data_IF_860256918524
#
_entry.id   IF_860256918524
#
_cell.length_a   1.000
_cell.length_b   1.000
_cell.length_c   1.000
_cell.angle_alpha   90.00
_cell.angle_beta   90.00
_cell.angle_gamma   90.00
#
_symmetry.space_group_name_H-M   'P 1'
#
loop_
_entity.id
_entity.type
_entity.pdbx_description
1 polymer ?
#
# COMPACT_ATOMS: atom_id res chain seq x y z
N UNK A 1 -7.90 3.23 33.88
CA UNK A 1 -9.02 3.17 32.62
C UNK A 1 -7.41 3.00 31.87
N UNK A 2 -6.92 3.73 31.14
CA UNK A 2 -6.08 3.75 30.21
C UNK A 2 -5.16 2.46 30.66
N UNK A 3 -4.28 2.67 31.61
CA UNK A 3 -3.43 1.40 31.93
C UNK A 3 -4.15 0.05 32.09
N UNK A 4 -5.43 -0.24 32.75
CA UNK A 4 -5.68 -1.77 32.25
C UNK A 4 -6.04 -1.82 30.75
N UNK A 5 -6.76 -0.95 30.49
CA UNK A 5 -7.26 -1.26 28.53
C UNK A 5 -5.65 -1.19 27.62
N UNK A 6 -4.72 -1.01 28.13
CA UNK A 6 -2.75 -1.23 27.68
C UNK A 6 -2.81 -2.80 27.93
N UNK A 7 -3.06 -3.11 29.42
CA UNK A 7 -2.36 -4.49 29.97
C UNK A 7 -3.36 -5.38 29.12
N UNK A 8 -5.00 -5.11 28.80
CA UNK A 8 -5.59 -5.87 28.17
C UNK A 8 -5.25 -5.87 26.71
N UNK A 9 -5.42 -5.33 26.09
CA UNK A 9 -4.87 -4.85 24.72
C UNK A 9 -3.05 -5.88 24.65
N UNK A 10 -2.09 -5.30 25.48
CA UNK A 10 -1.09 -6.56 24.92
C UNK A 10 -1.23 -8.03 25.35
N UNK A 11 -2.21 -8.06 26.21
CA UNK A 11 -2.74 -9.60 26.50
C UNK A 11 -3.01 -10.57 25.71
N UNK A 12 -3.91 -9.69 24.73
CA UNK A 12 -4.67 -10.17 23.34
C UNK A 12 -3.81 -10.14 22.22
N UNK A 13 -2.89 -9.26 22.00
CA UNK A 13 -1.47 -9.01 20.79
C UNK A 13 -0.93 -10.08 21.62
N UNK A 14 -0.60 -10.58 22.64
CA UNK A 14 0.48 -11.99 23.01
C UNK A 14 -0.49 -13.39 22.28
N UNK A 15 -1.69 -13.39 22.79
CA UNK A 15 -2.25 -14.39 22.58
C UNK A 15 -2.51 -14.71 20.64
N UNK A 16 -2.91 -13.41 20.17
CA UNK A 16 -2.62 -13.50 18.90
C UNK A 16 -1.52 -13.66 18.28
N UNK A 17 -0.42 -13.44 18.80
CA UNK A 17 1.15 -13.61 18.45
C UNK A 17 1.40 -15.33 18.47
N UNK A 18 0.98 -15.62 19.58
CA UNK A 18 1.09 -17.31 19.47
C UNK A 18 0.28 -18.13 18.84
N UNK A 19 -1.24 -17.87 18.63
CA UNK A 19 -2.15 -18.30 18.09
C UNK A 19 -1.78 -18.10 16.54
N UNK A 20 -1.39 -16.94 15.96
CA UNK A 20 -0.60 -16.67 14.00
C UNK A 20 1.00 -16.44 13.87
N UNK A 21 0.97 -17.10 15.27
CA UNK A 21 3.05 -17.66 14.87
C UNK A 21 3.19 -17.94 13.20
N UNK A 22 3.79 -16.74 12.89
CA UNK A 22 4.44 -16.90 11.58
C UNK A 22 5.65 -18.38 10.99
N UNK A 23 5.58 -19.55 11.04
CA UNK A 23 6.77 -20.70 10.96
C UNK A 23 7.86 -19.75 10.18
N UNK A 24 9.39 -20.02 10.63
CA UNK A 24 10.37 -19.61 10.08
C UNK A 24 10.66 -19.85 8.46
N UNK A 25 10.25 -21.13 8.28
CA UNK A 25 10.45 -21.37 6.84
C UNK A 25 9.44 -20.45 5.82
N UNK A 26 8.26 -20.30 6.13
CA UNK A 26 7.27 -19.40 5.49
C UNK A 26 7.86 -18.37 5.43
N UNK A 27 8.13 -17.35 6.51
CA UNK A 27 8.89 -15.83 6.72
C UNK A 27 10.06 -15.81 5.61
N UNK A 28 10.67 -16.57 5.76
CA UNK A 28 12.24 -16.72 4.94
C UNK A 28 11.72 -17.25 3.50
N UNK A 29 10.52 -17.74 2.93
CA UNK A 29 9.78 -18.13 1.39
C UNK A 29 9.61 -16.32 1.17
N UNK A 30 8.86 -15.83 1.99
CA UNK A 30 8.48 -14.38 1.94
C UNK A 30 9.50 -13.52 1.96
N UNK A 31 10.61 -13.70 2.29
CA UNK A 31 11.47 -12.45 2.09
C UNK A 31 12.14 -12.94 0.69
N UNK A 32 12.41 -14.05 0.45
CA UNK A 32 13.31 -14.28 -1.13
C UNK A 32 12.21 -13.73 -1.81
N UNK A 33 10.88 -14.06 -1.79
CA UNK A 33 9.90 -13.19 -2.82
C UNK A 33 9.93 -12.20 -3.06
N UNK A 34 10.21 -11.18 -1.88
CA UNK A 34 10.70 -9.90 -1.78
C UNK A 34 11.59 -9.19 -1.30
N UNK A 35 12.62 -9.05 -2.03
CA UNK A 35 13.78 -8.19 -1.72
C UNK A 35 14.03 -7.17 -1.06
N UNK A 36 12.97 -6.08 -1.93
CA UNK A 36 12.86 -5.06 -0.92
C UNK A 36 12.90 -4.58 0.53
N UNK A 37 11.84 -5.93 0.76
CA UNK A 37 11.66 -6.33 2.31
C UNK A 37 13.05 -6.76 2.78
N UNK A 38 13.93 -7.83 2.23
CA UNK A 38 14.69 -8.67 2.86
C UNK A 38 15.77 -7.84 3.08
N UNK A 39 16.03 -6.53 2.39
CA UNK A 39 16.99 -5.26 2.63
C UNK A 39 17.07 -4.20 3.86
N UNK A 40 15.69 -4.71 4.49
CA UNK A 40 15.43 -3.64 5.60
C UNK A 40 16.57 -4.28 7.09
N UNK A 41 16.19 -3.29 8.24
CA UNK A 41 17.51 -3.69 9.34
C UNK A 41 16.42 -4.98 10.08
N UNK A 42 17.18 -5.63 10.64
CA UNK A 42 16.59 -6.54 11.35
C UNK A 42 15.81 -6.74 12.67
N UNK A 43 15.54 -5.19 13.12
CA UNK A 43 14.73 -4.89 13.94
C UNK A 43 13.28 -4.64 12.97
N UNK A 44 13.64 -3.95 11.62
CA UNK A 44 12.37 -3.75 11.08
C UNK A 44 11.40 -4.97 10.60
N UNK A 45 12.46 -6.12 10.37
CA UNK A 45 11.77 -7.65 9.38
C UNK A 45 10.85 -8.01 10.42
N UNK A 46 11.87 -8.02 11.76
CA UNK A 46 10.89 -8.48 13.73
C UNK A 46 9.50 -7.80 13.67
N UNK A 47 9.61 -6.50 13.42
CA UNK A 47 8.25 -5.85 13.62
C UNK A 47 7.33 -6.11 12.12
N UNK A 48 8.00 -6.29 10.62
CA UNK A 48 6.73 -6.16 10.10
C UNK A 48 6.45 -8.19 9.96
N UNK A 49 7.13 -8.82 10.25
CA UNK A 49 6.47 -10.09 11.01
C UNK A 49 5.59 -10.04 11.98
N UNK A 50 6.03 -9.10 13.13
CA UNK A 50 4.69 -8.98 14.03
C UNK A 50 3.50 -8.63 13.69
N UNK A 51 3.74 -7.46 12.80
CA UNK A 51 2.22 -6.90 11.85
C UNK A 51 1.63 -7.53 11.45
N UNK A 52 2.60 -8.40 10.35
CA UNK A 52 1.88 -9.29 9.30
C UNK A 52 0.90 -10.40 10.12
N UNK A 53 1.28 -11.13 11.36
CA UNK A 53 0.46 -12.00 12.36
C UNK A 53 -0.66 -11.36 13.21
N UNK A 54 -0.81 -10.08 13.22
CA UNK A 54 -1.94 -9.48 13.65
C UNK A 54 -2.64 -9.28 12.71
N UNK A 55 -2.23 -8.51 11.20
CA UNK A 55 -2.58 -8.41 10.37
C UNK A 55 -3.89 -9.80 9.64
N UNK A 56 -2.95 -11.00 9.92
CA UNK A 56 -3.47 -12.11 9.01
C UNK A 56 -4.52 -12.69 10.49
N UNK A 57 -4.80 -12.06 11.06
CA UNK A 57 -5.54 -12.29 12.26
C UNK A 57 -7.07 -11.71 12.66
N UNK A 58 -6.75 -10.04 11.87
CA UNK A 58 -7.81 -9.04 11.58
C UNK A 58 -8.54 -9.10 10.01
N UNK A 59 -8.04 -9.85 9.72
CA UNK A 59 -8.30 -9.79 8.05
C UNK A 59 -8.76 -11.06 7.69
N UNK A 60 -9.57 -11.32 6.70
CA UNK A 60 -10.61 -12.43 6.13
C UNK A 60 -9.94 -12.15 4.79
N UNK A 61 -9.22 -13.53 4.31
CA UNK A 61 -8.92 -13.77 2.58
C UNK A 61 -9.94 -14.81 1.83
N UNK A 62 -10.06 -14.17 0.83
CA UNK A 62 -10.98 -15.23 -0.45
C UNK A 62 -10.81 -15.09 -1.58
N UNK A 63 -10.73 -16.29 -2.09
CA UNK A 63 -10.16 -16.38 -3.33
C UNK A 63 -11.67 -16.39 -4.35
N UNK A 64 -11.47 -15.62 -5.41
CA UNK A 64 -12.46 -15.70 -6.34
C UNK A 64 -12.02 -16.33 -7.74
N UNK A 65 -12.70 -16.62 -8.60
CA UNK A 65 -12.75 -17.76 -9.64
C UNK A 65 -11.92 -18.86 -9.93
N UNK A 66 -12.16 -19.63 -8.14
CA UNK A 66 -11.71 -20.95 -8.11
C UNK A 66 -10.31 -21.09 -7.21
N UNK A 67 -9.76 -19.57 -7.57
CA UNK A 67 -8.06 -19.64 -6.32
C UNK A 67 -8.73 -19.91 -4.94
N UNK A 68 -7.79 -21.10 -4.72
CA UNK A 68 -7.45 -21.31 -3.31
C UNK A 68 -6.28 -20.19 -2.46
N UNK A 69 -6.68 -19.64 -1.82
CA UNK A 69 -5.78 -18.63 -0.67
C UNK A 69 -4.79 -19.53 -0.21
N UNK A 70 -3.57 -19.59 0.06
CA UNK A 70 -2.97 -20.21 0.88
C UNK A 70 -2.21 -19.52 1.83
N UNK A 71 -1.97 -19.88 2.80
CA UNK A 71 -0.79 -19.46 3.62
C UNK A 71 0.25 -18.23 3.23
N UNK A 72 1.47 -18.83 2.30
CA UNK A 72 2.02 -18.67 1.47
C UNK A 72 1.60 -16.90 0.72
N UNK A 73 0.66 -17.45 -0.08
CA UNK A 73 -0.29 -16.31 -0.67
C UNK A 73 -0.35 -15.07 0.47
N UNK A 74 -1.33 -15.37 1.50
CA UNK A 74 -1.78 -14.51 2.66
C UNK A 74 -1.01 -13.70 3.21
N UNK A 75 0.16 -14.44 3.42
CA UNK A 75 1.58 -13.47 4.54
C UNK A 75 2.70 -12.79 3.07
N UNK A 76 2.13 -13.19 1.79
CA UNK A 76 2.81 -12.49 1.15
C UNK A 76 2.68 -11.18 0.50
N UNK A 77 0.83 -11.13 0.55
CA UNK A 77 0.23 -9.83 0.57
C UNK A 77 0.36 -9.54 2.07
N UNK A 78 -0.19 -9.96 3.34
CA UNK A 78 0.34 -9.22 4.27
C UNK A 78 1.28 -8.43 5.19
N UNK A 79 2.79 -9.15 4.49
CA UNK A 79 3.97 -8.72 4.69
C UNK A 79 4.26 -7.55 3.88
N UNK A 80 3.40 -7.26 2.34
CA UNK A 80 4.04 -5.97 1.65
C UNK A 80 2.36 -4.86 2.36
N UNK A 81 1.81 -5.22 2.11
CA UNK A 81 0.65 -4.59 3.39
C UNK A 81 1.19 -3.56 4.22
N UNK A 82 1.46 -4.25 5.37
CA UNK A 82 1.95 -4.12 6.93
C UNK A 82 3.21 -2.43 6.43
N UNK A 83 4.20 -2.72 5.33
CA UNK A 83 4.93 -2.12 5.62
C UNK A 83 4.52 -0.37 5.64
N UNK A 84 3.70 -0.09 5.23
CA UNK A 84 3.40 1.44 5.29
C UNK A 84 2.88 2.03 6.35
N UNK A 85 2.30 0.91 7.22
CA UNK A 85 1.77 1.05 8.78
C UNK A 85 2.85 0.86 9.94
N UNK A 86 4.23 0.09 9.22
CA UNK A 86 5.20 -0.06 10.35
C UNK A 86 5.69 0.33 11.50
N UNK A 87 5.60 2.10 11.27
CA UNK A 87 5.98 2.75 12.61
C UNK A 87 4.56 3.10 13.37
N UNK A 88 3.30 3.04 12.76
CA UNK A 88 1.88 3.92 13.15
C UNK A 88 1.05 2.65 13.29
N UNK A 89 1.34 1.59 13.22
CA UNK A 89 0.48 0.42 13.45
C UNK A 89 -0.79 -0.09 12.66
N UNK A 90 -1.88 -1.03 12.61
CA UNK A 90 -2.71 -1.65 11.97
C UNK A 90 -3.92 -0.26 12.09
N UNK A 91 -4.01 0.58 12.33
CA UNK A 91 -4.84 1.42 13.16
C UNK A 91 -5.58 2.28 11.41
N UNK A 92 -4.73 2.67 11.05
CA UNK A 92 -5.69 3.00 9.49
C UNK A 92 -6.35 1.89 8.87
N UNK A 93 -6.44 0.48 8.68
CA UNK A 93 -6.53 -0.77 7.91
C UNK A 93 -8.21 -1.27 9.11
N UNK A 94 -8.57 -0.43 9.88
CA UNK A 94 -9.60 -0.93 10.42
C UNK A 94 -11.13 -0.82 9.88
N UNK A 95 -11.01 0.34 8.71
CA UNK A 95 -12.27 0.36 8.03
C UNK A 95 -12.32 -1.17 7.40
N UNK A 96 -11.95 -2.00 6.81
CA UNK A 96 -12.34 -3.35 6.10
C UNK A 96 -11.84 -4.51 6.73
N UNK A 97 -12.15 -5.52 6.60
CA UNK A 97 -12.20 -6.98 6.41
C UNK A 97 -11.68 -7.48 5.93
N UNK A 98 -12.55 -7.69 4.79
CA UNK A 98 -12.19 -8.44 3.68
C UNK A 98 -10.72 -8.08 2.99
N UNK A 99 -10.25 -9.45 2.08
CA UNK A 99 -9.21 -9.82 1.18
C UNK A 99 -9.63 -10.51 0.20
N UNK A 100 -9.99 -9.89 -1.09
CA UNK A 100 -10.54 -11.12 -1.89
C UNK A 100 -9.19 -10.94 -3.26
N UNK A 101 -8.75 -12.49 -3.40
CA UNK A 101 -7.46 -12.68 -4.07
C UNK A 101 -8.51 -13.15 -5.37
N UNK A 102 -7.92 -12.36 -6.75
CA UNK A 102 -8.45 -13.16 -8.00
C UNK A 102 -7.33 -13.61 -8.47
N UNK A 103 -7.09 -15.03 -9.44
CA UNK A 103 -6.36 -15.28 -10.04
C UNK A 103 -5.11 -14.47 -11.23
N UNK A 104 -6.54 -13.82 -11.63
CA UNK A 104 -5.61 -12.68 -12.74
C UNK A 104 -6.28 -11.64 -12.61
N UNK A 105 -5.76 -10.24 -13.73
CA UNK A 105 -6.33 -8.93 -13.55
C UNK A 105 -8.01 -9.34 -13.79
N UNK A 106 -8.83 -8.91 -12.85
CA UNK A 106 -9.77 -8.19 -13.25
C UNK A 106 -10.61 -7.38 -13.96
N UNK A 107 -11.60 -7.65 -15.34
CA UNK A 107 -12.27 -6.70 -16.38
C UNK A 107 -13.40 -6.58 -15.75
N UNK A 108 -13.57 -5.19 -14.99
CA UNK A 108 -14.32 -4.26 -14.21
C UNK A 108 -15.24 -3.22 -15.51
N UNK A 109 -16.45 -3.24 -15.35
CA UNK A 109 -17.19 -2.58 -16.25
C UNK A 109 -17.52 -1.51 -15.35
N UNK A 110 -17.01 -0.29 -16.10
CA UNK A 110 -17.44 1.43 -15.65
C UNK A 110 -18.18 1.90 -16.29
N UNK A 111 -18.96 2.45 -15.60
CA UNK A 111 -19.75 3.75 -15.67
C UNK A 111 -19.46 5.61 -15.48
N UNK A 112 -18.99 5.75 -16.29
CA UNK A 112 -18.90 7.52 -16.03
C UNK A 112 -19.68 8.18 -16.67
N UNK A 113 -20.14 9.31 -16.06
CA UNK A 113 -21.39 10.06 -16.65
C UNK A 113 -20.81 11.67 -16.96
N UNK A 114 -20.84 11.69 -18.58
CA UNK A 114 -19.95 13.68 -18.48
C UNK A 114 -20.78 14.65 -17.77
N UNK A 115 -19.44 15.64 -18.05
CA UNK A 115 -20.49 17.16 -17.80
C UNK A 115 -21.83 17.12 -18.22
N UNK A 116 -22.29 16.51 -20.19
CA UNK A 116 -23.45 16.62 -20.71
C UNK A 116 -24.67 15.66 -20.46
N UNK A 117 -24.38 14.92 -19.32
CA UNK A 117 -25.10 13.61 -18.68
C UNK A 117 -24.99 12.46 -19.25
N UNK A 118 -24.11 12.08 -20.29
CA UNK A 118 -24.39 11.22 -21.39
C UNK A 118 -23.28 10.04 -20.12
N UNK A 119 -23.94 8.93 -20.12
CA UNK A 119 -23.02 7.71 -19.59
C UNK A 119 -22.20 6.94 -20.50
N UNK A 120 -20.98 7.03 -20.28
CA UNK A 120 -19.86 6.03 -21.25
C UNK A 120 -20.18 4.91 -20.46
N UNK A 121 -19.66 3.53 -21.30
CA UNK A 121 -19.61 2.22 -20.43
C UNK A 121 -18.14 1.95 -21.16
N UNK A 122 -16.97 1.18 -20.30
CA UNK A 122 -15.89 0.71 -20.53
C UNK A 122 -15.55 -0.73 -19.94
N UNK A 123 -14.81 -1.26 -20.43
CA UNK A 123 -14.29 -1.94 -19.38
C UNK A 123 -12.86 -1.92 -19.13
N UNK A 124 -12.41 -1.61 -17.85
CA UNK A 124 -11.20 -1.73 -17.22
C UNK A 124 -10.48 -2.20 -16.88
N UNK A 125 -9.59 -3.11 -17.17
CA UNK A 125 -8.41 -4.09 -16.18
C UNK A 125 -7.94 -3.92 -15.15
N UNK A 126 -8.67 -4.26 -14.08
CA UNK A 126 -7.95 -3.78 -12.60
C UNK A 126 -7.15 -4.63 -12.18
N UNK A 127 -5.36 -4.69 -12.19
CA UNK A 127 -4.94 -5.54 -10.82
C UNK A 127 -5.33 -5.34 -9.55
N UNK A 128 -5.88 -4.38 -8.92
CA UNK A 128 -6.26 -4.31 -7.47
C UNK A 128 -7.56 -3.53 -7.37
N UNK A 129 -8.07 -3.20 -5.87
CA UNK A 129 -9.45 -2.27 -6.08
C UNK A 129 -9.36 -2.04 -4.64
N UNK A 130 -9.02 -1.18 -4.19
CA UNK A 130 -9.75 -0.38 -2.55
C UNK A 130 -11.09 0.40 -2.78
N UNK A 131 -11.84 -0.49 -2.09
CA UNK A 131 -12.68 0.44 -1.95
C UNK A 131 -13.55 0.63 -0.42
N UNK A 132 -14.22 1.97 -0.48
CA UNK A 132 -14.12 2.94 0.85
C UNK A 132 -14.94 1.87 1.48
N UNK A 133 -14.40 1.30 3.29
CA UNK A 133 -15.32 0.22 3.99
C UNK A 133 -15.30 -0.94 3.40
N UNK A 134 -15.31 -1.17 2.13
CA UNK A 134 -15.79 -2.45 1.04
C UNK A 134 -14.14 -3.42 1.38
N UNK A 135 -13.96 -4.51 0.68
CA UNK A 135 -12.80 -5.45 0.55
C UNK A 135 -11.91 -4.83 -0.27
N UNK A 136 -10.64 -5.45 -0.10
CA UNK A 136 -9.63 -4.77 -0.80
C UNK A 136 -9.44 -6.11 -2.00
N UNK A 137 -9.47 -5.53 -3.09
CA UNK A 137 -9.64 -6.90 -3.85
C UNK A 137 -7.66 -6.47 -5.08
N UNK A 138 -6.73 -8.01 -5.29
CA UNK A 138 -5.84 -8.22 -5.80
C UNK A 138 -5.63 -9.03 -6.78
N UNK A 139 -4.78 -8.93 -8.01
CA UNK A 139 -4.74 -10.18 -9.01
C UNK A 139 -3.56 -10.87 -7.96
N UNK A 140 -3.84 -12.25 -8.27
CA UNK A 140 -2.16 -13.04 -7.66
C UNK A 140 -1.25 -12.93 -8.79
N UNK A 141 -1.62 -12.93 -9.99
CA UNK A 141 -0.15 -12.73 -10.93
C UNK A 141 0.55 -11.54 -10.32
N UNK A 142 -0.11 -10.05 -10.13
CA UNK A 142 0.97 -8.49 -10.21
C UNK A 142 1.17 -9.15 -8.55
N UNK A 143 0.54 -9.76 -7.39
CA UNK A 143 0.82 -9.95 -6.05
C UNK A 143 2.31 -10.79 -6.23
N UNK A 144 1.75 -11.75 -7.27
CA UNK A 144 3.53 -12.57 -7.32
C UNK A 144 4.86 -12.69 -7.56
N UNK A 145 4.46 -11.01 -8.73
CA UNK A 145 5.74 -10.83 -9.39
C UNK A 145 5.80 -9.32 -8.97
N UNK A 146 5.46 -9.15 -7.42
CA UNK A 146 6.13 -7.28 -6.68
C UNK A 146 7.57 -8.00 -6.37
N UNK A 147 7.87 -8.45 -6.39
CA UNK A 147 9.36 -8.72 -6.02
C UNK A 147 10.06 -8.27 -7.41
N UNK A 148 10.01 -8.83 -8.46
CA UNK A 148 10.49 -8.48 -10.03
C UNK A 148 9.91 -7.01 -10.04
N UNK A 149 8.76 -6.54 -9.94
CA UNK A 149 8.36 -5.37 -10.64
C UNK A 149 9.09 -3.66 -9.46
N UNK A 150 8.99 -4.29 -8.26
CA UNK A 150 9.41 -3.32 -7.42
C UNK A 150 10.76 -2.82 -7.83
N UNK A 151 11.99 -3.49 -8.96
CA UNK A 151 12.75 -2.39 -9.39
C UNK A 151 12.23 -1.86 -10.26
N UNK A 152 11.40 -1.85 -10.67
CA UNK A 152 10.60 -0.64 -11.85
C UNK A 152 9.32 0.22 -10.93
N UNK A 153 9.31 0.14 -9.44
CA UNK A 153 8.65 0.93 -8.54
C UNK A 153 7.48 0.32 -8.63
N UNK A 154 6.88 -0.17 -9.02
CA UNK A 154 5.15 -0.85 -8.96
C UNK A 154 4.79 -1.92 -7.98
N UNK A 155 4.17 -2.27 -7.36
CA UNK A 155 3.72 -2.68 -6.32
C UNK A 155 2.16 -3.05 -5.52
N UNK A 156 1.12 -3.68 -6.47
CA UNK A 156 -0.29 -3.67 -6.02
C UNK A 156 -0.76 -3.23 -4.80
N UNK A 157 0.19 -4.13 -4.06
CA UNK A 157 -0.56 -4.43 -2.66
C UNK A 157 -0.27 -3.19 -2.40
N UNK A 158 0.93 -2.61 -1.90
CA UNK A 158 1.71 -1.36 -1.44
C UNK A 158 0.20 -0.24 -1.81
N UNK A 159 0.09 -0.22 -3.71
CA UNK A 159 -1.06 0.53 -4.21
C UNK A 159 -2.22 0.72 -3.34
N UNK A 160 -2.78 -0.49 -3.59
CA UNK A 160 -4.46 -0.78 -2.90
C UNK A 160 -4.15 -0.23 -1.53
N UNK A 161 -2.98 -0.67 -0.33
CA UNK A 161 -3.01 -0.01 0.73
C UNK A 161 -2.77 1.41 0.66
N UNK A 162 -2.44 2.19 -0.08
CA UNK A 162 -2.04 3.33 -0.29
C UNK A 162 -3.32 3.70 -0.61
N UNK A 163 -4.25 3.88 -1.07
CA UNK A 163 -5.62 3.84 -0.95
C UNK A 163 -6.46 3.94 0.18
N UNK A 164 -6.47 2.40 0.78
CA UNK A 164 -6.52 2.39 2.21
C UNK A 164 -6.38 3.18 3.53
N UNK A 165 -5.05 3.68 3.25
CA UNK A 165 -5.28 4.73 4.53
C UNK A 165 -5.61 6.09 3.62
N UNK A 166 -5.24 6.61 2.19
CA UNK A 166 -6.08 7.55 1.84
C UNK A 166 -7.72 8.02 2.25
N UNK A 167 -8.06 6.97 2.35
CA UNK A 167 -9.46 7.18 2.00
C UNK A 167 -9.59 6.83 3.56
N UNK A 168 -8.78 6.69 4.70
CA UNK A 168 -8.90 6.76 6.34
C UNK A 168 -9.70 7.90 6.72
N UNK A 169 -10.51 8.73 5.76
CA UNK A 169 -11.09 10.02 6.51
C UNK A 169 -12.50 10.33 5.44
N UNK A 170 -11.92 9.54 4.63
CA UNK A 170 -13.43 9.13 4.19
C UNK A 170 -13.64 9.61 2.63
N UNK A 171 -12.64 10.30 2.45
CA UNK A 171 -12.65 10.32 0.65
C UNK A 171 -10.84 9.91 0.09
N UNK A 172 -10.94 10.01 -0.88
CA UNK A 172 -9.56 8.85 -1.67
C UNK A 172 -9.50 10.32 -2.85
N UNK A 173 -8.76 11.29 -2.12
CA UNK A 173 -8.12 12.71 -2.91
C UNK A 173 -6.84 13.04 -2.65
N UNK A 174 -5.69 12.24 -2.43
CA UNK A 174 -4.27 11.89 -1.75
C UNK A 174 -3.65 12.65 -0.54
N UNK A 175 -5.01 12.70 -0.10
CA UNK A 175 -4.41 13.52 0.91
C UNK A 175 -5.09 12.90 2.62
N UNK A 176 -4.15 12.09 2.65
CA UNK A 176 -4.48 10.74 3.66
C UNK A 176 -4.62 11.42 5.49
N UNK A 177 -5.32 10.68 6.12
CA UNK A 177 -5.77 11.47 7.18
C UNK A 177 -4.33 12.20 8.24
N UNK A 178 -4.42 13.61 8.56
CA UNK A 178 -3.50 14.01 9.25
C UNK A 178 -3.71 14.82 10.56
N UNK A 179 -3.00 15.03 11.50
CA UNK A 179 -3.04 15.58 12.66
C UNK A 179 -3.91 16.75 13.27
N UNK A 180 -3.99 17.72 11.85
CA UNK A 180 -3.91 18.70 12.35
C UNK A 180 -4.45 19.64 10.57
N UNK A 181 -5.19 20.81 10.97
CA UNK A 181 -5.67 21.52 9.30
C UNK A 181 -3.93 22.50 8.95
N UNK A 182 -3.28 22.15 9.82
CA UNK A 182 -1.83 22.73 9.27
C UNK A 182 -0.49 22.13 8.56
N UNK A 183 -0.93 20.83 9.37
CA UNK A 183 -0.11 19.54 8.47
C UNK A 183 -1.00 19.33 6.95
N UNK A 184 -2.23 18.87 6.96
CA UNK A 184 -2.91 19.20 6.02
C UNK A 184 -2.56 20.46 4.19
N UNK A 185 -2.35 21.76 5.21
CA UNK A 185 -2.13 22.46 4.33
C UNK A 185 -0.74 22.22 3.84
N UNK A 186 0.22 22.13 4.74
CA UNK A 186 1.01 21.89 4.14
C UNK A 186 1.99 20.52 3.33
N UNK A 187 0.73 19.31 3.87
CA UNK A 187 1.02 18.03 2.64
C UNK A 187 0.26 19.03 1.09
N UNK A 188 -1.02 19.84 0.98
CA UNK A 188 -1.34 20.34 -0.32
C UNK A 188 -0.25 21.44 -0.63
N UNK A 189 0.08 22.13 -0.29
CA UNK A 189 1.25 22.81 -0.42
C UNK A 189 2.66 21.88 -1.50
N UNK A 190 2.87 20.39 -1.41
CA UNK A 190 3.53 19.67 -1.71
C UNK A 190 3.19 18.80 -2.80
N UNK A 191 1.73 18.22 -2.55
CA UNK A 191 1.56 17.44 -3.58
C UNK A 191 0.48 18.09 -4.69
N UNK A 192 0.27 19.02 -4.45
CA UNK A 192 -0.24 19.66 -5.79
C UNK A 192 0.89 20.24 -6.87
N UNK A 193 1.75 20.76 -6.28
CA UNK A 193 3.25 21.21 -7.85
C UNK A 193 3.54 19.80 -8.45
N UNK A 194 3.92 19.04 -7.14
CA UNK A 194 4.59 17.81 -7.88
C UNK A 194 3.85 17.09 -8.36
N UNK A 195 2.65 16.93 -8.25
CA UNK A 195 1.14 16.15 -9.27
C UNK A 195 1.07 17.32 -10.73
N UNK A 196 1.00 18.54 -10.69
CA UNK A 196 1.33 19.66 -11.99
C UNK A 196 2.58 19.06 -12.67
N UNK A 197 3.42 19.11 -11.83
CA UNK A 197 4.47 18.80 -12.77
C UNK A 197 4.46 17.16 -13.36
N UNK A 198 4.66 16.51 -12.80
CA UNK A 198 4.59 15.33 -13.32
C UNK A 198 2.99 14.90 -14.44
N UNK A 199 2.25 15.52 -14.41
CA UNK A 199 1.36 15.49 -15.96
C UNK A 199 2.12 16.31 -16.56
N UNK A 200 2.59 16.95 -16.62
CA UNK A 200 3.44 17.58 -17.55
C UNK A 200 4.54 16.81 -18.47
N UNK A 201 5.17 16.09 -16.98
CA UNK A 201 6.26 15.23 -18.19
C UNK A 201 5.69 14.36 -18.32
N UNK A 202 4.10 13.63 -17.87
CA UNK A 202 3.79 12.52 -18.82
C UNK A 202 3.11 13.08 -20.19
N UNK A 203 2.61 14.02 -20.30
CA UNK A 203 1.85 14.64 -21.30
C UNK A 203 3.22 15.23 -22.25
N UNK A 204 4.25 15.24 -21.69
CA UNK A 204 5.41 15.50 -22.71
C UNK A 204 6.20 14.25 -23.15
N UNK A 205 5.50 13.67 -23.17
CA UNK A 205 6.11 12.09 -23.37
C UNK A 205 7.57 11.79 -22.48
N UNK A 206 7.80 12.29 -21.86
CA UNK A 206 8.99 12.06 -20.94
C UNK A 206 9.27 11.11 -20.24
N UNK A 207 10.47 10.30 -20.19
CA UNK A 207 10.73 9.00 -19.30
C UNK A 207 10.54 9.17 -17.76
N UNK A 208 9.20 8.65 -17.09
CA UNK A 208 9.13 9.37 -15.54
C UNK A 208 9.70 8.16 -14.47
N UNK A 209 9.91 8.67 -13.42
CA UNK A 209 10.40 7.32 -12.27
C UNK A 209 8.75 6.59 -11.90
N UNK A 210 8.28 7.55 -11.58
CA UNK A 210 6.66 6.84 -11.21
C UNK A 210 5.92 6.45 -12.67
N UNK A 211 5.33 5.58 -12.17
CA UNK A 211 4.05 5.00 -13.37
C UNK A 211 3.45 6.22 -13.79
N UNK A 212 3.03 6.30 -15.28
CA UNK A 212 2.46 7.16 -15.63
C UNK A 212 0.80 7.30 -15.62
N UNK A 213 0.41 6.11 -15.16
CA UNK A 213 -0.80 5.83 -14.54
C UNK A 213 -1.51 6.75 -13.39
N UNK A 214 -0.16 6.94 -12.64
CA UNK A 214 -0.35 8.49 -11.52
C UNK A 214 -0.66 9.87 -11.86
N UNK A 215 -1.12 10.05 -13.53
CA UNK A 215 -1.05 11.20 -14.24
C UNK A 215 -2.69 11.06 -14.30
N UNK A 216 -3.42 10.37 -14.14
CA UNK A 216 -5.13 10.27 -14.16
C UNK A 216 -6.12 10.59 -12.93
N UNK A 217 -5.30 10.81 -11.94
CA UNK A 217 -5.64 11.62 -11.03
C UNK A 217 -4.70 11.61 -9.74
N UNK A 218 -5.17 12.54 -9.02
CA UNK A 218 -4.21 12.97 -7.16
C UNK A 218 -4.25 11.87 -6.92
N UNK A 219 -4.91 11.21 -6.43
CA UNK A 219 -4.99 9.92 -5.64
C UNK A 219 -4.11 8.89 -5.95
N UNK A 220 -4.29 8.54 -7.48
CA UNK A 220 -3.06 7.43 -8.41
C UNK A 220 -1.80 7.95 -8.09
N UNK A 221 -1.95 8.95 -8.03
CA UNK A 221 -0.09 10.12 -7.87
C UNK A 221 0.40 9.91 -6.81
N UNK A 222 -0.77 10.05 -5.67
CA UNK A 222 -0.88 9.69 -4.47
C UNK A 222 0.03 8.16 -4.11
N UNK A 223 -0.91 6.95 -4.91
CA UNK A 223 -0.41 5.87 -4.59
C UNK A 223 0.68 4.86 -4.97
N UNK A 224 0.92 5.69 -6.97
CA UNK A 224 2.22 5.02 -7.00
C UNK A 224 3.27 5.80 -6.76
N UNK A 225 3.11 6.50 -5.79
CA UNK A 225 4.55 7.54 -4.80
C UNK A 225 4.41 6.61 -3.89
N UNK A 226 3.57 6.08 -3.67
CA UNK A 226 4.42 5.38 -2.09
C UNK A 226 4.75 3.78 -2.74
N UNK A 227 4.01 3.23 -3.88
CA UNK A 227 4.82 2.29 -4.20
C UNK A 227 6.51 2.24 -4.88
N UNK A 228 6.54 3.27 -5.50
CA UNK A 228 8.07 3.86 -5.54
C UNK A 228 8.97 4.31 -4.25
N UNK A 229 8.35 5.03 -3.34
CA UNK A 229 8.97 5.22 -2.55
C UNK A 229 9.58 4.01 -1.51
N UNK A 230 8.52 3.11 -1.68
CA UNK A 230 8.96 1.66 -0.70
C UNK A 230 9.70 0.71 -1.57
N UNK A 231 9.52 0.68 -2.84
CA UNK A 231 10.48 -0.02 -3.60
C UNK A 231 11.55 0.57 -4.29
N UNK A 232 12.17 1.77 -5.05
CA UNK A 232 12.73 2.06 -5.37
C UNK A 232 13.29 3.76 -4.56
N UNK A 233 13.21 3.74 -3.21
CA UNK A 233 13.45 5.16 -2.51
C UNK A 233 14.49 5.89 -2.96
N UNK A 234 15.68 5.20 -3.73
CA UNK A 234 17.06 6.24 -4.07
C UNK A 234 16.65 6.88 -4.67
N UNK A 235 16.06 6.46 -5.57
CA UNK A 235 15.99 7.18 -6.91
C UNK A 235 15.16 8.08 -7.10
N UNK A 236 13.91 7.54 -6.18
CA UNK A 236 12.71 8.60 -5.83
C UNK A 236 12.78 10.02 -4.20
N UNK A 237 13.97 9.76 -3.86
CA UNK A 237 14.77 10.41 -3.64
C UNK A 237 15.31 11.61 -4.09
N UNK A 238 16.25 11.23 -4.91
CA UNK A 238 17.13 11.98 -5.99
C UNK A 238 15.73 12.70 -6.91
N UNK A 239 14.90 12.36 -7.47
CA UNK A 239 14.64 13.08 -8.27
C UNK A 239 13.25 13.89 -7.52
N UNK A 240 12.31 13.04 -6.47
CA UNK A 240 11.63 13.66 -6.24
C UNK A 240 12.05 14.42 -4.60
N UNK A 241 12.68 15.08 -4.53
CA UNK A 241 13.39 15.37 -2.71
C UNK A 241 12.58 15.81 -1.83
N UNK A 242 11.36 16.54 -2.10
CA UNK A 242 10.74 17.42 -0.96
C UNK A 242 9.50 16.33 -1.14
N UNK A 243 8.67 15.73 -2.13
CA UNK A 243 7.68 14.93 -2.16
C UNK A 243 8.20 13.68 -1.07
N UNK A 244 9.42 13.25 -1.01
CA UNK A 244 10.07 12.17 -0.88
C UNK A 244 10.27 12.32 0.61
N UNK A 245 10.53 13.92 0.97
CA UNK A 245 10.66 14.20 2.56
C UNK A 245 9.48 13.97 3.35
N UNK A 246 8.32 14.54 2.54
CA UNK A 246 6.94 14.51 3.37
C UNK A 246 6.35 13.05 3.42
N UNK A 247 6.44 11.86 2.06
CA UNK A 247 6.05 10.56 2.55
C UNK A 247 6.96 10.19 3.62
N UNK A 248 8.57 10.51 3.80
CA UNK A 248 9.01 9.95 5.29
C UNK A 248 8.46 10.62 6.25
N UNK A 249 8.45 12.21 5.82
CA UNK A 249 7.65 12.26 7.66
C UNK A 249 6.11 11.76 8.09
N UNK A 250 5.38 11.29 7.04
CA UNK A 250 3.90 10.42 6.86
C UNK A 250 4.25 9.72 7.53
N UNK A 251 4.78 8.59 7.02
CA UNK A 251 5.44 6.96 7.32
C UNK A 251 6.22 7.08 8.43
N UNK A 252 6.97 7.57 9.11
CA UNK A 252 7.96 7.92 9.98
C UNK A 252 9.27 6.84 9.05
N UNK A 253 9.25 6.82 8.01
CA UNK A 253 10.03 5.57 7.58
C UNK A 253 11.10 6.18 6.59
N UNK A 254 12.16 6.19 5.98
CA UNK A 254 13.37 6.83 5.37
C UNK A 254 13.85 5.08 4.74
N UNK A 255 13.09 4.84 3.81
CA UNK A 255 13.68 3.01 3.24
C UNK A 255 15.06 3.64 2.40
N UNK A 256 15.29 5.05 1.96
CA UNK A 256 16.80 5.62 1.11
C UNK A 256 17.70 5.14 2.15
N UNK A 257 17.86 5.27 3.29
CA UNK A 257 18.33 4.87 4.19
C UNK A 257 18.99 3.91 4.32
N UNK A 258 18.47 2.16 3.97
CA UNK A 258 18.98 1.26 3.87
C UNK A 258 18.98 0.16 2.60
N UNK A 259 18.67 0.95 1.41
CA UNK A 259 18.49 0.09 0.34
C UNK A 259 19.74 0.18 0.26
N UNK A 260 19.78 -1.35 0.22
CA UNK A 260 20.95 -1.77 -0.38
C UNK A 260 21.86 -1.85 -1.60
N UNK A 261 23.16 -1.89 -1.56
CA UNK A 261 24.16 -1.59 -2.29
C UNK A 261 23.84 -2.45 -4.00
#
# INVERSE_FOLDING_TARGET
MKALWQRWQAHRETQVLARRAIPEPLWQLTLARLPFLAARPASDLAELRRLASLFLDEKEFSGAGGLEVDDAMALCIAAQAVLPVLRVGLAPYRSFVGIVVHPDEVVARREVTDDNGIVHTYDEALTGEAMAGGPVMLSWVDVSESGDSADWGYNVVIHEFAHVIDMGDGEADGVPPLPSVTEREAWIAVIDPAFERFCAEVDAGRETLLDPYGATSVEEFFAVSVETFFTNPKEMRARHPEWYGMLARYFQQDPAAFSGV
#
